data_IF_903143351737
#
_entry.id   IF_903143351737
#
_cell.length_a   1.000
_cell.length_b   1.000
_cell.length_c   1.000
_cell.angle_alpha   90.00
_cell.angle_beta   90.00
_cell.angle_gamma   90.00
#
_symmetry.space_group_name_H-M   'P 1'
#
loop_
_entity.id
_entity.type
_entity.pdbx_description
1 polymer ?
#
# COMPACT_ATOMS: atom_id res chain seq x y z
N UNK A 1 4.29 -25.47 -13.11
CA UNK A 1 5.61 -24.61 -11.93
C UNK A 1 5.58 -24.26 -10.83
N UNK A 2 6.72 -24.91 -9.52
CA UNK A 2 5.80 -25.03 -8.09
C UNK A 2 4.89 -24.29 -7.63
N UNK A 3 3.77 -24.86 -7.56
CA UNK A 3 2.92 -24.48 -6.10
C UNK A 3 3.84 -24.23 -4.99
N UNK A 4 3.98 -23.56 -4.27
CA UNK A 4 4.47 -23.24 -3.09
C UNK A 4 4.38 -24.24 -2.28
N UNK A 5 5.40 -25.22 -1.89
CA UNK A 5 5.38 -26.43 -1.19
C UNK A 5 5.31 -25.06 0.94
N UNK A 6 4.02 -26.00 1.07
CA UNK A 6 3.86 -25.28 2.59
C UNK A 6 4.75 -25.82 3.40
N UNK A 7 5.31 -25.17 4.56
CA UNK A 7 6.20 -25.87 5.50
C UNK A 7 5.52 -27.10 6.02
N UNK A 8 4.40 -27.26 6.26
CA UNK A 8 4.00 -28.53 6.80
C UNK A 8 4.20 -30.06 5.86
N UNK A 9 4.15 -29.51 4.69
CA UNK A 9 4.77 -30.43 3.17
C UNK A 9 5.95 -31.07 3.22
N UNK A 10 6.60 -29.73 3.49
CA UNK A 10 8.23 -29.98 3.28
C UNK A 10 8.90 -30.15 4.68
N UNK A 11 8.31 -30.36 5.37
CA UNK A 11 8.56 -31.21 6.89
C UNK A 11 8.08 -32.52 6.65
N UNK A 12 7.15 -32.83 6.30
CA UNK A 12 6.40 -34.28 6.05
C UNK A 12 7.60 -35.15 5.03
N UNK A 13 8.20 -34.75 4.00
CA UNK A 13 8.86 -34.77 3.04
C UNK A 13 10.17 -35.25 3.54
N UNK A 14 10.58 -33.97 4.43
CA UNK A 14 12.13 -34.43 5.45
C UNK A 14 12.12 -35.44 6.44
N UNK A 15 11.03 -35.88 6.87
CA UNK A 15 10.31 -36.53 7.91
C UNK A 15 10.71 -38.56 7.14
N UNK A 16 9.84 -38.18 5.90
CA UNK A 16 10.05 -39.40 5.35
C UNK A 16 11.42 -39.74 5.09
N UNK A 17 12.31 -38.51 4.45
CA UNK A 17 13.69 -39.01 3.96
C UNK A 17 14.58 -39.28 5.46
N UNK A 18 14.12 -38.76 6.63
CA UNK A 18 14.59 -39.30 8.03
C UNK A 18 14.97 -40.66 8.11
N UNK A 19 13.31 -41.26 8.38
CA UNK A 19 13.06 -42.48 8.32
C UNK A 19 13.27 -43.27 6.89
N UNK A 20 13.25 -43.26 5.92
CA UNK A 20 14.01 -43.62 4.86
C UNK A 20 15.42 -43.96 5.18
N UNK A 21 16.32 -43.20 5.41
CA UNK A 21 17.28 -43.18 5.96
C UNK A 21 18.20 -44.52 7.15
N UNK A 22 16.71 -43.99 7.86
CA UNK A 22 17.20 -45.37 9.22
C UNK A 22 16.42 -46.61 8.68
N UNK A 23 15.74 -46.79 7.51
CA UNK A 23 15.71 -48.03 6.78
C UNK A 23 13.51 -48.21 7.42
N UNK A 24 13.15 -47.18 8.17
CA UNK A 24 12.03 -47.13 8.82
C UNK A 24 11.00 -47.30 7.77
N UNK A 25 10.16 -47.92 7.74
CA UNK A 25 8.90 -48.20 6.52
C UNK A 25 7.48 -47.38 7.41
N UNK A 26 7.45 -46.04 7.38
CA UNK A 26 6.13 -45.76 8.57
C UNK A 26 4.82 -44.98 7.01
N UNK A 27 3.57 -45.48 7.72
CA UNK A 27 2.88 -44.81 6.79
C UNK A 27 2.50 -43.35 6.76
N UNK A 28 2.05 -42.99 5.74
CA UNK A 28 2.05 -41.82 5.43
C UNK A 28 1.09 -40.54 6.22
N UNK A 29 0.27 -41.23 7.00
CA UNK A 29 -0.90 -40.65 7.42
C UNK A 29 0.06 -40.49 8.97
N UNK A 30 0.86 -41.53 9.48
CA UNK A 30 1.36 -41.51 10.73
C UNK A 30 2.37 -40.06 10.21
N UNK A 31 3.53 -40.00 9.23
CA UNK A 31 4.29 -38.85 8.87
C UNK A 31 3.28 -37.47 9.14
N UNK A 32 2.24 -37.58 8.50
CA UNK A 32 1.44 -36.19 8.44
C UNK A 32 1.15 -36.01 10.22
N UNK A 33 0.56 -37.28 10.88
CA UNK A 33 0.39 -36.55 11.84
C UNK A 33 2.00 -35.96 13.15
N UNK A 34 3.02 -36.57 12.73
CA UNK A 34 4.14 -36.35 13.62
C UNK A 34 4.26 -35.25 12.70
N UNK A 35 4.13 -35.08 11.34
CA UNK A 35 4.64 -33.30 11.64
C UNK A 35 3.57 -32.25 11.94
N UNK A 36 1.86 -32.18 11.94
CA UNK A 36 0.99 -31.31 13.05
C UNK A 36 1.74 -31.81 14.60
N UNK A 37 2.28 -32.63 15.27
CA UNK A 37 2.93 -32.73 16.48
C UNK A 37 3.74 -32.05 16.54
N UNK A 38 5.05 -31.74 15.73
CA UNK A 38 6.30 -30.93 15.93
C UNK A 38 5.73 -29.49 15.14
N UNK A 39 4.90 -29.60 14.34
CA UNK A 39 4.16 -27.77 14.29
C UNK A 39 4.06 -27.45 16.04
N UNK A 40 3.06 -28.11 16.63
CA UNK A 40 2.56 -27.59 17.78
C UNK A 40 3.53 -26.49 18.77
N UNK A 41 2.89 -26.07 19.48
CA UNK A 41 3.97 -24.95 20.17
C UNK A 41 4.63 -25.51 21.60
N UNK A 42 5.02 -26.71 21.56
CA UNK A 42 5.97 -27.53 22.71
C UNK A 42 7.30 -27.07 22.97
N UNK A 43 7.53 -27.69 24.15
CA UNK A 43 9.52 -27.45 24.38
C UNK A 43 9.79 -28.51 23.67
N UNK A 44 11.19 -28.26 23.16
CA UNK A 44 12.02 -29.02 22.47
C UNK A 44 12.23 -30.96 22.92
N UNK A 45 12.54 -30.66 24.01
CA UNK A 45 12.58 -32.21 24.71
C UNK A 45 10.87 -32.90 24.71
N UNK A 46 9.95 -32.22 25.12
CA UNK A 46 8.64 -32.89 24.69
C UNK A 46 8.24 -32.97 23.48
N UNK A 47 8.74 -32.60 22.24
CA UNK A 47 8.68 -33.00 20.90
C UNK A 47 9.41 -34.40 20.33
N UNK A 48 10.34 -34.27 21.25
CA UNK A 48 11.53 -35.30 20.78
C UNK A 48 11.15 -36.59 21.51
N UNK A 49 10.26 -36.68 22.60
CA UNK A 49 9.31 -37.64 23.55
C UNK A 49 8.51 -38.28 22.63
N UNK A 50 7.55 -37.21 22.36
CA UNK A 50 5.90 -37.36 21.95
C UNK A 50 6.27 -38.05 20.40
N UNK A 51 7.37 -37.69 19.41
CA UNK A 51 7.56 -38.00 18.11
C UNK A 51 8.17 -39.38 18.46
N UNK A 52 9.21 -39.74 19.70
CA UNK A 52 9.75 -40.85 19.18
C UNK A 52 8.33 -42.03 20.37
N UNK A 53 7.58 -41.39 21.31
CA UNK A 53 6.64 -42.36 21.39
C UNK A 53 5.87 -42.74 20.23
N UNK A 54 5.54 -42.28 19.55
CA UNK A 54 4.64 -42.51 17.70
C UNK A 54 5.63 -43.08 17.38
N UNK A 55 6.52 -43.18 17.25
CA UNK A 55 7.30 -44.00 16.78
C UNK A 55 7.37 -45.20 17.32
N UNK A 56 7.28 -45.30 18.09
CA UNK A 56 7.16 -46.78 19.18
C UNK A 56 5.98 -47.72 18.80
N UNK A 57 5.03 -46.88 19.07
CA UNK A 57 3.26 -47.48 18.61
C UNK A 57 3.76 -47.78 17.35
N UNK A 58 4.31 -47.37 16.38
CA UNK A 58 4.10 -48.02 14.64
C UNK A 58 5.33 -48.40 14.50
N UNK A 59 6.72 -48.78 14.68
CA UNK A 59 7.79 -49.49 14.43
C UNK A 59 7.49 -50.46 15.61
N UNK A 60 7.54 -51.46 15.48
CA UNK A 60 8.18 -52.70 16.58
C UNK A 60 9.63 -52.84 16.39
N UNK A 61 10.53 -52.38 17.85
CA UNK A 61 12.23 -52.42 17.78
C UNK A 61 12.38 -51.54 17.10
N UNK A 62 12.52 -50.00 17.61
CA UNK A 62 13.29 -49.07 16.62
C UNK A 62 14.49 -49.44 17.05
N UNK A 63 16.03 -48.99 16.49
CA UNK A 63 17.03 -49.19 16.32
C UNK A 63 17.64 -48.02 17.52
N UNK A 64 17.99 -48.44 18.10
CA UNK A 64 18.41 -46.90 19.26
C UNK A 64 19.38 -46.15 18.89
N UNK A 65 20.67 -46.55 18.15
CA UNK A 65 21.50 -45.58 17.30
C UNK A 65 20.81 -44.91 15.92
N UNK A 66 20.91 -43.36 16.33
CA UNK A 66 20.60 -42.60 15.14
C UNK A 66 18.89 -42.24 15.37
N UNK A 67 18.28 -42.78 16.02
CA UNK A 67 17.12 -42.14 16.10
C UNK A 67 16.95 -41.04 16.48
N UNK A 68 17.47 -40.59 17.55
CA UNK A 68 17.66 -39.81 18.45
C UNK A 68 18.36 -38.42 17.82
N UNK A 69 19.35 -38.62 16.46
CA UNK A 69 19.97 -37.60 15.73
C UNK A 69 18.55 -37.15 14.79
N UNK A 70 18.32 -37.97 14.50
CA UNK A 70 16.99 -37.83 13.32
C UNK A 70 15.86 -37.27 13.88
N UNK A 71 15.39 -37.46 15.25
CA UNK A 71 14.32 -36.84 15.99
C UNK A 71 14.81 -35.12 15.98
N UNK A 72 16.17 -35.38 16.54
CA UNK A 72 16.79 -33.62 16.85
C UNK A 72 16.87 -33.15 15.24
N UNK A 73 16.96 -33.83 14.29
CA UNK A 73 17.00 -32.85 12.85
C UNK A 73 15.94 -32.52 12.74
N UNK A 74 14.66 -33.85 12.59
CA UNK A 74 13.21 -33.19 12.12
C UNK A 74 12.84 -32.37 13.20
N UNK A 75 13.02 -31.83 14.20
CA UNK A 75 12.90 -30.48 15.01
C UNK A 75 13.28 -29.21 14.95
N UNK A 76 14.84 -29.33 14.28
CA UNK A 76 15.93 -28.35 13.68
C UNK A 76 15.29 -28.09 12.58
N UNK A 77 15.43 -28.72 11.60
CA UNK A 77 14.07 -28.53 10.15
C UNK A 77 12.72 -27.68 10.69
N UNK A 78 12.25 -28.03 11.39
CA UNK A 78 10.88 -27.19 11.81
C UNK A 78 11.38 -25.56 11.77
N UNK A 79 12.46 -25.46 13.20
CA UNK A 79 12.79 -24.47 13.78
C UNK A 79 13.05 -23.63 12.54
N UNK A 80 13.60 -24.13 11.53
CA UNK A 80 14.51 -23.48 10.51
C UNK A 80 13.36 -22.84 9.79
N UNK A 81 12.28 -23.84 9.26
CA UNK A 81 11.38 -23.31 8.38
C UNK A 81 10.01 -22.27 9.02
N UNK A 82 10.11 -22.48 10.32
CA UNK A 82 9.50 -21.64 11.60
C UNK A 82 9.87 -20.07 11.29
N UNK A 83 11.83 -20.22 11.44
CA UNK A 83 12.40 -18.96 11.09
C UNK A 83 12.18 -18.44 9.72
N UNK A 84 11.99 -19.14 8.76
CA UNK A 84 11.90 -18.61 7.18
C UNK A 84 10.56 -18.04 7.04
N UNK A 85 9.52 -18.85 8.03
CA UNK A 85 8.14 -18.38 7.93
C UNK A 85 8.03 -17.03 8.64
N UNK A 86 8.89 -16.62 9.86
CA UNK A 86 9.19 -15.25 10.57
C UNK A 86 9.65 -14.30 10.01
N UNK A 87 10.47 -14.92 9.02
CA UNK A 87 11.22 -13.97 8.53
C UNK A 87 10.75 -13.31 7.13
N UNK A 88 9.60 -13.91 6.19
CA UNK A 88 8.93 -13.78 5.66
C UNK A 88 8.19 -12.96 5.95
N UNK A 89 7.33 -13.39 6.82
CA UNK A 89 5.95 -12.27 7.56
C UNK A 89 6.52 -11.15 8.48
N UNK A 90 7.87 -11.05 8.97
CA UNK A 90 8.84 -9.88 9.71
C UNK A 90 8.48 -9.03 7.95
N UNK A 91 9.51 -9.05 6.93
CA UNK A 91 9.79 -8.39 5.87
C UNK A 91 7.99 -7.86 4.89
N UNK A 92 7.39 -9.00 5.08
CA UNK A 92 5.74 -8.00 4.52
C UNK A 92 5.39 -7.55 6.00
N UNK A 93 5.44 -7.49 7.20
CA UNK A 93 4.97 -6.44 7.73
C UNK A 93 6.02 -4.89 7.88
N UNK A 94 7.33 -5.31 7.57
CA UNK A 94 8.72 -4.26 6.69
C UNK A 94 7.84 -3.37 6.05
N UNK A 95 7.10 -4.36 5.11
CA UNK A 95 6.47 -3.92 3.77
C UNK A 95 5.55 -2.96 4.22
N UNK A 96 4.95 -3.41 4.93
CA UNK A 96 3.76 -2.52 5.39
C UNK A 96 3.94 -1.48 6.79
N UNK A 97 4.89 -1.37 7.64
CA UNK A 97 5.76 -0.65 8.23
C UNK A 97 6.68 0.33 7.24
N UNK A 98 7.05 0.22 6.45
CA UNK A 98 7.66 1.60 5.70
C UNK A 98 6.25 1.84 5.71
N UNK A 99 6.87 3.68 6.26
CA UNK A 99 6.29 4.54 6.67
C UNK A 99 5.52 5.11 4.92
N UNK A 100 4.10 4.67 5.52
CA UNK A 100 2.95 4.59 4.42
C UNK A 100 3.54 6.31 3.59
N UNK A 101 3.38 6.51 2.43
CA UNK A 101 3.72 7.20 1.73
C UNK A 101 2.90 8.43 1.68
N UNK A 102 2.70 9.40 2.55
CA UNK A 102 1.90 10.29 3.33
C UNK A 102 0.60 10.40 2.55
N UNK A 103 -0.55 9.73 2.66
CA UNK A 103 -1.67 9.88 1.93
C UNK A 103 -1.90 10.63 0.92
N UNK A 104 -1.32 10.49 -0.39
CA UNK A 104 -1.14 10.95 -1.23
C UNK A 104 -2.66 11.79 -1.65
N UNK A 105 -3.61 10.86 -1.33
CA UNK A 105 -5.22 11.28 -1.55
C UNK A 105 -5.62 12.25 -0.06
N UNK A 106 -5.24 12.02 0.82
CA UNK A 106 -5.29 12.71 2.14
C UNK A 106 -5.10 14.15 2.25
N UNK A 107 -3.41 14.56 1.28
CA UNK A 107 -2.82 15.72 0.80
C UNK A 107 -3.67 16.23 -0.22
N UNK A 108 -4.15 15.56 -0.82
CA UNK A 108 -4.33 16.06 -2.25
C UNK A 108 -6.27 16.81 -2.32
N UNK A 109 -6.57 15.79 -1.14
CA UNK A 109 -8.21 15.82 -0.68
C UNK A 109 -8.30 17.05 0.77
N UNK A 110 -7.28 17.57 1.03
CA UNK A 110 -7.21 18.36 2.00
C UNK A 110 -6.54 20.16 1.39
N UNK A 111 -6.51 20.05 -0.03
CA UNK A 111 -5.77 20.88 -0.72
C UNK A 111 -7.80 21.75 -1.43
N UNK A 112 -7.85 23.00 -1.06
CA UNK A 112 -9.17 23.19 -2.13
C UNK A 112 -8.64 23.27 -3.75
N UNK A 113 -9.66 23.10 -4.52
CA UNK A 113 -9.62 22.93 -6.12
C UNK A 113 -8.68 24.33 -6.67
N UNK A 114 -8.90 25.44 -5.58
CA UNK A 114 -7.85 26.42 -6.01
C UNK A 114 -6.56 26.48 -5.91
N UNK A 115 -5.78 25.91 -4.65
CA UNK A 115 -4.72 25.34 -4.43
C UNK A 115 -4.07 24.54 -5.67
N UNK A 116 -4.71 23.37 -5.75
CA UNK A 116 -4.58 22.43 -6.64
C UNK A 116 -4.62 22.85 -8.52
N UNK A 117 -5.07 24.00 -8.82
CA UNK A 117 -5.10 24.84 -9.69
C UNK A 117 -3.88 25.16 -10.01
N UNK A 118 -3.70 26.50 -8.78
CA UNK A 118 -2.57 26.81 -8.66
C UNK A 118 -1.27 26.08 -8.46
N UNK A 119 -1.02 24.79 -8.14
CA UNK A 119 -0.05 23.54 -7.61
C UNK A 119 0.23 23.24 -9.61
N UNK A 120 -0.55 23.25 -10.34
CA UNK A 120 -0.85 22.85 -11.43
C UNK A 120 -0.52 23.34 -12.74
N UNK A 121 -0.71 25.00 -12.15
CA UNK A 121 -0.37 26.23 -13.45
C UNK A 121 1.74 26.09 -12.74
N UNK A 122 1.59 26.52 -11.87
CA UNK A 122 2.98 26.30 -11.49
C UNK A 122 4.07 24.84 -11.88
N UNK A 123 3.83 24.16 -11.63
CA UNK A 123 4.26 22.74 -12.37
C UNK A 123 4.41 23.27 -13.86
N UNK A 124 3.36 23.55 -14.32
CA UNK A 124 3.59 23.68 -15.99
C UNK A 124 4.40 24.94 -16.00
N UNK A 125 4.51 26.10 -15.70
CA UNK A 125 4.92 27.20 -15.35
C UNK A 125 6.87 26.92 -15.74
N UNK A 126 6.90 25.68 -14.65
CA UNK A 126 8.57 25.25 -14.64
C UNK A 126 8.55 24.37 -15.62
N UNK A 127 7.62 23.53 -16.12
CA UNK A 127 7.83 22.59 -17.61
C UNK A 127 8.30 23.84 -18.49
N UNK A 128 7.52 25.10 -18.62
CA UNK A 128 7.80 25.81 -19.74
C UNK A 128 8.86 26.84 -19.26
N UNK A 129 9.07 27.34 -18.28
CA UNK A 129 10.38 28.01 -17.54
C UNK A 129 11.61 27.52 -17.77
N UNK A 130 11.58 26.23 -18.15
CA UNK A 130 12.81 25.31 -18.26
C UNK A 130 13.43 25.87 -19.71
N UNK A 131 12.31 25.95 -20.58
CA UNK A 131 12.33 25.68 -22.08
C UNK A 131 12.87 27.74 -22.49
N UNK A 132 12.53 28.39 -21.73
CA UNK A 132 12.75 30.24 -22.42
C UNK A 132 13.62 30.73 -21.15
N UNK A 133 14.15 30.44 -20.36
CA UNK A 133 15.23 31.21 -19.46
C UNK A 133 16.66 30.52 -18.99
N UNK A 134 17.75 31.04 -19.96
CA UNK A 134 19.34 30.50 -19.39
C UNK A 134 19.65 31.43 -17.85
N UNK A 135 20.33 30.58 -17.24
CA UNK A 135 20.80 31.07 -15.87
C UNK A 135 21.29 32.61 -15.84
N UNK A 136 20.75 33.54 -16.17
CA UNK A 136 20.93 34.98 -16.01
C UNK A 136 19.82 35.78 -15.39
N UNK A 137 20.20 36.82 -14.42
CA UNK A 137 19.21 36.92 -13.61
C UNK A 137 18.27 36.68 -12.26
N UNK A 138 19.22 36.40 -11.71
CA UNK A 138 19.24 36.63 -10.05
C UNK A 138 19.89 38.44 -9.79
N UNK A 139 19.52 39.01 -9.82
CA UNK A 139 19.75 40.17 -8.80
C UNK A 139 19.27 40.18 -7.61
N UNK A 140 20.18 40.67 -6.76
CA UNK A 140 20.49 40.79 -5.49
C UNK A 140 20.07 41.79 -4.88
N UNK A 141 18.86 41.77 -4.37
CA UNK A 141 17.76 42.58 -3.63
C UNK A 141 18.83 42.99 -2.12
N UNK A 142 19.00 43.97 -2.10
CA UNK A 142 20.18 44.31 -1.00
C UNK A 142 19.69 44.90 0.07
N UNK A 143 18.50 44.18 0.55
CA UNK A 143 17.87 43.86 2.39
C UNK A 143 18.06 42.36 2.63
N UNK A 144 19.19 41.96 3.20
CA UNK A 144 19.67 40.86 3.32
C UNK A 144 18.88 40.60 5.08
N UNK A 145 18.07 40.08 6.17
CA UNK A 145 17.99 40.10 6.95
C UNK A 145 19.24 39.35 8.18
N UNK A 146 19.67 39.68 9.58
CA UNK A 146 20.63 39.60 10.09
C UNK A 146 21.14 37.74 10.25
N UNK A 147 22.00 37.56 10.14
CA UNK A 147 23.16 36.28 10.06
C UNK A 147 22.51 34.83 11.16
N UNK A 148 21.90 34.48 11.02
CA UNK A 148 21.50 33.45 11.80
C UNK A 148 20.09 32.02 11.17
N UNK A 149 19.25 32.99 9.97
CA UNK A 149 18.56 32.38 9.42
C UNK A 149 18.65 31.77 8.25
N UNK A 150 20.17 32.07 7.33
CA UNK A 150 20.60 31.67 6.34
C UNK A 150 20.79 29.57 5.91
N UNK A 151 21.38 29.66 7.31
CA UNK A 151 21.25 28.42 7.53
C UNK A 151 20.44 27.09 7.39
N UNK A 152 19.40 27.90 8.60
CA UNK A 152 18.18 26.78 8.75
C UNK A 152 17.15 27.12 7.51
N UNK A 153 17.68 28.22 6.00
CA UNK A 153 16.69 28.32 5.20
C UNK A 153 17.75 27.00 3.33
N UNK A 154 18.91 27.63 4.30
CA UNK A 154 19.77 26.31 3.47
C UNK A 154 19.37 25.07 3.87
N UNK A 155 19.36 24.45 4.64
CA UNK A 155 19.18 23.10 5.35
C UNK A 155 17.32 22.54 4.85
N UNK A 156 16.38 23.89 5.07
CA UNK A 156 15.36 24.10 4.71
C UNK A 156 14.76 23.60 2.89
N UNK A 157 15.36 24.11 2.15
CA UNK A 157 15.94 24.02 0.67
C UNK A 157 16.60 22.88 0.40
N UNK A 158 17.67 22.55 1.39
CA UNK A 158 18.05 21.00 0.65
C UNK A 158 16.71 19.71 1.24
N UNK A 159 16.54 20.15 2.34
CA UNK A 159 15.17 19.25 2.87
C UNK A 159 14.23 19.39 1.72
N UNK A 160 13.50 20.67 1.37
CA UNK A 160 12.85 20.38 0.21
C UNK A 160 12.98 20.28 -1.04
N UNK A 161 14.62 20.21 -2.11
CA UNK A 161 15.34 18.95 -2.72
C UNK A 161 14.66 18.21 -2.58
N UNK A 162 15.62 17.30 -1.49
CA UNK A 162 15.43 15.66 -1.59
C UNK A 162 14.11 15.59 -1.09
N UNK A 163 13.11 16.36 -0.35
CA UNK A 163 11.67 16.10 -0.65
C UNK A 163 10.75 16.20 -2.23
N UNK A 164 11.62 17.07 -2.99
CA UNK A 164 11.18 16.90 -4.27
C UNK A 164 11.57 15.78 -5.14
N UNK A 165 12.98 15.27 -4.91
CA UNK A 165 13.77 14.16 -5.55
C UNK A 165 13.12 12.31 -5.01
N UNK A 166 12.52 12.46 -4.06
CA UNK A 166 11.23 11.44 -3.36
C UNK A 166 10.21 11.65 -3.75
N UNK A 167 9.73 12.53 -4.22
CA UNK A 167 8.37 12.68 -5.15
C UNK A 167 8.18 12.27 -6.46
N UNK A 168 9.50 12.82 -7.30
CA UNK A 168 10.15 12.73 -8.54
C UNK A 168 10.40 11.29 -8.98
N UNK A 169 11.05 10.22 -8.29
CA UNK A 169 11.22 8.73 -7.77
C UNK A 169 9.87 7.72 -7.46
N UNK A 170 8.95 8.55 -6.88
CA UNK A 170 7.62 7.89 -6.52
C UNK A 170 6.75 7.83 -7.81
N UNK A 171 6.62 8.76 -8.91
CA UNK A 171 6.05 9.35 -9.95
C UNK A 171 6.58 8.22 -10.76
N UNK A 172 7.54 8.21 -10.92
CA UNK A 172 8.42 6.77 -12.23
C UNK A 172 7.56 6.39 -11.72
N UNK A 173 7.80 5.52 -10.31
CA UNK A 173 7.74 3.52 -9.99
C UNK A 173 6.31 3.59 -10.22
N UNK A 174 5.34 4.56 -10.07
CA UNK A 174 4.13 4.46 -9.98
C UNK A 174 3.32 4.30 -11.89
N UNK A 175 3.93 4.84 -12.32
CA UNK A 175 4.10 4.95 -14.04
C UNK A 175 4.35 3.32 -13.99
N UNK A 176 5.44 2.58 -13.79
CA UNK A 176 5.81 1.50 -14.21
C UNK A 176 4.68 0.47 -13.52
N UNK A 177 4.57 0.47 -12.24
CA UNK A 177 3.27 -0.63 -11.60
C UNK A 177 2.34 -0.65 -12.01
N UNK A 178 1.10 0.75 -12.59
CA UNK A 178 0.25 0.52 -13.39
C UNK A 178 0.06 -0.03 -15.04
N UNK A 179 1.31 0.05 -15.10
CA UNK A 179 1.37 -1.43 -16.67
C UNK A 179 1.42 -2.73 -16.43
N UNK A 180 1.83 -2.58 -15.26
CA UNK A 180 1.95 -4.53 -14.79
C UNK A 180 0.39 -4.71 -14.49
N UNK A 181 0.03 -3.89 -13.01
CA UNK A 181 -1.04 -4.00 -12.82
C UNK A 181 -2.25 -4.12 -13.29
N UNK A 182 -2.46 -3.41 -14.36
CA UNK A 182 -3.18 -3.83 -15.63
C UNK A 182 -3.28 -5.01 -16.53
N UNK A 183 -2.17 -6.17 -16.18
CA UNK A 183 -2.18 -6.89 -17.08
C UNK A 183 -2.25 -8.47 -16.00
N UNK A 184 -2.03 -8.21 -14.82
CA UNK A 184 -2.22 -8.83 -13.74
C UNK A 184 -4.08 -8.96 -13.28
N UNK A 185 -4.81 -8.42 -13.15
CA UNK A 185 -6.36 -8.12 -12.96
C UNK A 185 -6.96 -8.84 -13.95
N UNK A 186 -6.89 -9.13 -15.45
CA UNK A 186 -7.07 -9.64 -16.07
C UNK A 186 -6.77 -11.11 -15.45
N UNK A 187 -7.09 -11.65 -15.00
CA UNK A 187 -6.57 -13.10 -14.94
C UNK A 187 -7.84 -13.67 -13.97
N UNK A 188 -8.87 -13.60 -13.87
CA UNK A 188 -9.72 -14.39 -13.59
C UNK A 188 -11.25 -15.03 -14.26
N UNK A 189 -10.81 -16.34 -14.47
CA UNK A 189 -11.56 -16.92 -15.47
C UNK A 189 -12.84 -17.12 -15.67
N UNK A 190 -13.02 -17.44 -13.98
CA UNK A 190 -14.43 -17.35 -14.09
C UNK A 190 -15.15 -16.51 -13.97
N UNK A 191 -14.75 -14.72 -14.28
CA UNK A 191 -15.79 -14.05 -15.43
C UNK A 191 -15.77 -13.86 -16.12
N UNK A 192 -15.14 -14.81 -17.15
CA UNK A 192 -15.22 -14.80 -18.70
C UNK A 192 -16.39 -15.70 -19.32
N UNK A 193 -16.66 -16.64 -18.05
CA UNK A 193 -17.62 -18.09 -18.82
C UNK A 193 -18.07 -18.47 -17.68
N UNK A 194 -19.90 -17.55 -17.30
CA UNK A 194 -21.09 -17.85 -16.85
C UNK A 194 -21.60 -17.09 -16.38
N UNK A 195 -22.99 -16.27 -16.56
CA UNK A 195 -23.81 -16.21 -16.61
C UNK A 195 -23.46 -14.48 -15.54
N UNK A 196 -23.62 -13.38 -16.79
CA UNK A 196 -24.13 -11.85 -16.68
C UNK A 196 -23.06 -11.11 -17.19
N UNK A 197 -22.72 -11.48 -17.92
CA UNK A 197 -22.10 -10.21 -19.00
C UNK A 197 -22.72 -8.93 -19.22
N UNK A 198 -24.18 -8.99 -19.46
CA UNK A 198 -25.35 -8.34 -19.51
C UNK A 198 -25.35 -7.39 -18.03
N UNK A 199 -25.54 -8.21 -16.80
CA UNK A 199 -25.63 -7.37 -15.68
C UNK A 199 -24.58 -6.54 -15.36
N UNK A 200 -23.38 -7.19 -15.79
CA UNK A 200 -22.08 -6.46 -15.60
C UNK A 200 -22.13 -5.21 -16.58
N UNK A 201 -22.23 -5.45 -17.80
CA UNK A 201 -22.29 -3.97 -18.50
C UNK A 201 -23.57 -3.09 -18.11
N UNK A 202 -24.66 -3.98 -17.34
CA UNK A 202 -25.47 -2.82 -17.07
C UNK A 202 -25.22 -1.89 -15.75
N UNK A 203 -24.72 -2.84 -14.80
CA UNK A 203 -23.49 -2.44 -13.53
C UNK A 203 -22.92 -0.71 -13.97
N UNK A 204 -22.03 -1.68 -14.73
CA UNK A 204 -21.26 -0.26 -15.64
C UNK A 204 -21.56 0.89 -16.72
N UNK A 205 -23.09 0.82 -16.55
CA UNK A 205 -23.66 1.69 -17.27
C UNK A 205 -24.54 2.45 -16.15
N UNK A 206 -25.02 1.94 -15.17
CA UNK A 206 -25.48 2.30 -14.09
C UNK A 206 -24.38 3.17 -13.26
N UNK A 207 -23.34 2.76 -13.21
CA UNK A 207 -22.06 3.29 -12.40
C UNK A 207 -21.61 4.49 -13.12
N UNK A 208 -21.57 4.46 -14.49
CA UNK A 208 -21.49 6.01 -15.61
C UNK A 208 -22.22 6.98 -15.36
N UNK A 209 -23.82 6.43 -15.56
CA UNK A 209 -25.06 7.43 -15.13
C UNK A 209 -24.82 8.37 -13.96
N UNK A 210 -24.89 7.60 -12.69
CA UNK A 210 -24.81 7.83 -11.60
C UNK A 210 -23.59 9.39 -11.72
N UNK A 211 -22.59 8.60 -12.22
CA UNK A 211 -21.00 9.66 -12.19
C UNK A 211 -21.75 10.74 -12.54
N UNK A 212 -22.53 10.98 -13.98
CA UNK A 212 -23.28 11.93 -14.98
C UNK A 212 -24.16 12.78 -13.99
N UNK A 213 -25.02 12.05 -13.36
CA UNK A 213 -25.71 12.76 -12.89
C UNK A 213 -25.16 13.38 -11.23
N UNK A 214 -24.30 13.02 -10.47
CA UNK A 214 -23.64 13.87 -9.73
C UNK A 214 -22.80 14.61 -9.78
N UNK A 215 -22.11 14.24 -11.22
CA UNK A 215 -21.53 15.51 -11.54
C UNK A 215 -22.63 16.68 -12.22
N UNK A 216 -23.56 16.59 -12.17
CA UNK A 216 -24.43 17.90 -12.93
C UNK A 216 -24.89 18.18 -11.48
N UNK A 217 -25.44 17.69 -10.71
CA UNK A 217 -25.70 18.32 -9.24
C UNK A 217 -25.04 19.22 -8.58
N UNK A 218 -23.72 18.49 -8.74
CA UNK A 218 -22.49 19.29 -7.93
C UNK A 218 -22.65 20.99 -8.67
N UNK A 219 -23.11 20.97 -10.20
CA UNK A 219 -22.89 22.17 -11.27
C UNK A 219 -23.75 22.75 -10.90
N UNK A 220 -25.25 22.22 -10.49
CA UNK A 220 -26.35 22.95 -10.76
C UNK A 220 -26.44 23.45 -8.99
N UNK A 221 -25.52 22.68 -8.45
CA UNK A 221 -25.56 23.61 -6.69
C UNK A 221 -24.66 24.69 -6.66
N UNK A 222 -23.26 24.45 -7.33
CA UNK A 222 -22.49 25.37 -7.38
C UNK A 222 -23.13 27.06 -8.57
N UNK A 223 -23.95 26.88 -9.14
CA UNK A 223 -24.75 27.29 -10.08
C UNK A 223 -25.38 28.46 -9.56
N UNK A 224 -26.58 27.60 -8.11
CA UNK A 224 -27.11 28.14 -7.26
C UNK A 224 -26.64 28.94 -6.47
N UNK A 225 -25.58 28.58 -5.41
CA UNK A 225 -24.93 29.49 -4.88
C UNK A 225 -24.30 30.61 -5.15
N UNK A 226 -23.85 30.58 -7.00
CA UNK A 226 -23.55 31.58 -7.27
C UNK A 226 -24.95 32.47 -7.80
N UNK A 227 -25.70 32.33 -8.17
CA UNK A 227 -26.98 33.13 -8.16
C UNK A 227 -27.03 33.71 -7.03
N UNK A 228 -27.25 33.23 -5.60
CA UNK A 228 -27.37 33.47 -4.60
C UNK A 228 -26.68 34.51 -4.01
N UNK A 229 -25.23 34.11 -4.26
CA UNK A 229 -24.15 35.51 -4.14
C UNK A 229 -24.37 36.57 -5.36
N UNK A 230 -24.77 36.65 -5.93
CA UNK A 230 -24.94 37.35 -7.03
C UNK A 230 -26.41 38.45 -6.50
N UNK A 231 -27.09 37.86 -5.98
CA UNK A 231 -28.60 38.59 -5.50
C UNK A 231 -28.48 38.57 -4.26
N UNK A 232 -27.63 38.96 -3.59
CA UNK A 232 -27.15 38.88 -2.06
C UNK A 232 -26.59 40.41 -2.14
N UNK A 233 -25.89 40.22 -2.91
CA UNK A 233 -24.24 41.22 -3.75
C UNK A 233 -25.71 42.71 -4.41
N UNK A 234 -26.47 42.41 -4.77
CA UNK A 234 -27.19 43.60 -5.34
C UNK A 234 -28.15 44.13 -4.58
N UNK A 235 -28.81 43.19 -3.49
CA UNK A 235 -29.47 43.59 -2.21
C UNK A 235 -28.88 44.49 -1.34
N UNK A 236 -27.85 44.35 -1.22
CA UNK A 236 -26.58 44.87 -0.52
C UNK A 236 -26.15 46.08 -1.68
N UNK A 237 -25.96 46.22 -2.58
CA UNK A 237 -26.24 47.35 -3.25
C UNK A 237 -26.98 48.30 -3.74
N UNK A 238 -27.89 48.07 -3.82
CA UNK A 238 -29.24 48.36 -3.07
C UNK A 238 -29.71 49.31 -2.38
N UNK A 239 -29.74 48.73 -1.24
CA UNK A 239 -29.39 49.19 0.49
C UNK A 239 -28.66 50.15 0.32
N UNK A 240 -27.25 50.23 0.24
CA UNK A 240 -26.31 51.03 0.10
C UNK A 240 -26.67 52.26 -0.44
N UNK A 241 -27.46 52.03 -1.63
CA UNK A 241 -27.51 53.60 -2.44
C UNK A 241 -28.88 53.93 -1.92
N UNK A 242 -29.63 53.17 -1.44
CA UNK A 242 -31.03 53.84 -0.70
C UNK A 242 -30.24 54.54 0.50
N UNK A 243 -29.51 54.13 1.36
CA UNK A 243 -28.82 54.67 2.57
C UNK A 243 -28.12 56.32 1.83
N UNK A 244 -27.26 56.08 1.09
CA UNK A 244 -26.48 57.19 0.17
C UNK A 244 -27.71 58.60 -0.14
N UNK A 245 -28.67 58.02 -0.89
CA UNK A 245 -29.52 59.09 -1.18
C UNK A 245 -30.56 59.76 0.07
N UNK A 246 -30.33 58.87 1.02
CA UNK A 246 -31.34 59.49 2.01
C UNK A 246 -30.46 60.21 3.22
N UNK A 247 -28.73 60.09 2.73
CA UNK A 247 -27.60 60.88 3.52
C UNK A 247 -27.60 62.62 2.32
N UNK A 248 -27.52 62.02 1.42
CA UNK A 248 -27.85 63.46 0.45
C UNK A 248 -28.80 64.55 0.28
N UNK A 249 -30.17 64.00 0.66
CA UNK A 249 -30.82 64.62 0.97
C UNK A 249 -31.51 65.16 2.71
N UNK A 250 -30.51 64.93 3.31
CA UNK A 250 -30.40 65.30 4.81
C UNK A 250 -29.45 66.26 4.99
N UNK A 251 -28.34 66.52 4.01
CA UNK A 251 -27.40 67.39 3.56
C UNK A 251 -27.44 68.49 2.96
#
# INVERSE_FOLDING_TARGET
MSEGESSGQALERFITAQLEALSLSVPSDDVEFMARFVEEDMEKDEKLEGVRGMLEGVVEGLPETGVDEALEAMVGEWERLKAEEEAAAAAAEEEDQSPTPPDHEAIMASLTEEELKAARKAALLRQYAYVEGGPEEMERDANAPPRGQAQAESEAKKAAEERRKLVEAALMRDSRKKKKHRKVEIDDPLQWENLNREKVAMKAQMARDEAKRSAQEKKDRDRAALEKQRADAARAKAEKQKKAQKQERRA
#
